data_IF_548294442581
#
_entry.id   IF_548294442581
#
_cell.length_a   1.000
_cell.length_b   1.000
_cell.length_c   1.000
_cell.angle_alpha   90.00
_cell.angle_beta   90.00
_cell.angle_gamma   90.00
#
_symmetry.space_group_name_H-M   'P 1'
#
loop_
_entity.id
_entity.type
_entity.pdbx_description
1 polymer ?
#
# COMPACT_ATOMS: atom_id res chain seq x y z
N UNK A 1 20.65 -31.71 -19.83
CA UNK A 1 20.22 -31.37 -18.76
C UNK A 1 20.14 -30.13 -18.34
N UNK A 2 19.12 -29.37 -18.70
CA UNK A 2 18.73 -27.89 -18.28
C UNK A 2 17.69 -27.38 -18.10
N UNK A 3 17.88 -27.52 -16.53
CA UNK A 3 16.20 -27.49 -15.86
C UNK A 3 16.70 -26.99 -14.08
N UNK A 4 17.94 -26.61 -14.04
CA UNK A 4 18.32 -25.77 -12.78
C UNK A 4 18.37 -23.90 -12.70
N UNK A 5 18.07 -23.62 -13.35
CA UNK A 5 18.57 -21.65 -13.91
C UNK A 5 16.83 -21.30 -13.81
N UNK A 6 16.02 -22.03 -14.08
CA UNK A 6 14.70 -21.38 -13.58
C UNK A 6 14.12 -21.26 -12.52
N UNK A 7 14.19 -21.17 -11.18
CA UNK A 7 13.46 -21.44 -10.17
C UNK A 7 14.11 -20.48 -8.97
N UNK A 8 15.30 -20.23 -9.32
CA UNK A 8 16.29 -19.65 -7.76
C UNK A 8 15.99 -17.68 -8.29
N UNK A 9 15.35 -17.19 -9.39
CA UNK A 9 14.43 -16.15 -9.02
C UNK A 9 13.12 -16.37 -8.40
N UNK A 10 12.97 -16.94 -7.25
CA UNK A 10 12.40 -17.02 -6.30
C UNK A 10 13.21 -15.95 -5.46
N UNK A 11 13.67 -14.81 -5.84
CA UNK A 11 14.06 -13.16 -5.41
C UNK A 11 13.23 -13.28 -4.26
N UNK A 12 14.09 -13.19 -3.32
CA UNK A 12 13.17 -12.71 -2.09
C UNK A 12 12.67 -11.61 -2.01
N UNK A 13 11.01 -11.30 -2.06
CA UNK A 13 10.50 -10.02 -2.37
C UNK A 13 10.54 -9.16 -1.38
N UNK A 14 11.43 -8.13 -1.13
CA UNK A 14 11.69 -7.35 -0.31
C UNK A 14 10.53 -6.55 -0.18
N UNK A 15 9.83 -6.81 0.47
CA UNK A 15 8.34 -5.93 0.74
C UNK A 15 9.03 -4.75 1.64
N UNK A 16 9.01 -3.61 1.04
CA UNK A 16 9.72 -2.55 1.36
C UNK A 16 8.06 -1.99 2.61
N UNK A 17 8.21 -1.41 3.81
CA UNK A 17 7.51 -1.02 4.76
C UNK A 17 7.37 -0.25 5.33
N UNK A 18 6.61 0.91 4.72
CA UNK A 18 6.67 2.51 4.91
C UNK A 18 5.85 2.64 6.63
N UNK A 19 6.39 3.79 7.63
CA UNK A 19 5.71 4.09 8.84
C UNK A 19 4.60 4.86 7.81
N UNK A 20 3.70 5.52 8.88
CA UNK A 20 2.71 6.32 8.73
C UNK A 20 3.13 7.27 7.94
N UNK A 21 4.24 8.23 8.48
CA UNK A 21 4.94 9.49 7.94
C UNK A 21 5.44 9.29 7.06
N UNK A 22 6.23 8.53 6.45
CA UNK A 22 6.73 7.99 5.45
C UNK A 22 5.77 8.18 3.65
N UNK A 23 4.66 7.19 3.86
CA UNK A 23 3.60 6.47 2.99
C UNK A 23 2.98 8.03 2.99
N UNK A 24 2.90 9.10 3.68
CA UNK A 24 2.24 10.38 3.54
C UNK A 24 2.84 11.19 3.12
N UNK A 25 3.93 11.18 2.98
CA UNK A 25 5.17 11.83 2.19
C UNK A 25 5.31 11.09 0.69
N UNK A 26 4.80 9.81 0.46
CA UNK A 26 4.79 9.17 -0.55
C UNK A 26 3.66 9.42 -1.53
N UNK A 27 2.82 9.38 -0.67
CA UNK A 27 1.43 9.60 -0.86
C UNK A 27 0.85 11.29 -1.59
N UNK A 28 1.55 12.17 -0.92
CA UNK A 28 1.67 13.27 -0.88
C UNK A 28 0.43 13.84 -0.68
N UNK A 29 0.30 13.29 0.71
CA UNK A 29 -0.79 13.51 1.72
C UNK A 29 -0.30 13.77 3.49
N UNK A 30 -2.07 14.50 4.26
CA UNK A 30 -1.27 14.26 5.33
C UNK A 30 -1.02 13.39 6.50
N UNK A 31 -0.38 13.25 7.15
CA UNK A 31 -0.85 11.80 8.29
C UNK A 31 -1.88 11.69 8.79
N UNK A 32 -2.85 12.48 8.75
CA UNK A 32 -4.25 12.65 9.48
C UNK A 32 -5.23 11.86 8.11
N UNK A 33 -4.72 12.05 7.15
CA UNK A 33 -5.48 11.83 5.83
C UNK A 33 -5.36 10.16 5.70
N UNK A 34 -4.08 9.80 6.08
CA UNK A 34 -3.81 8.61 6.32
C UNK A 34 -4.21 7.31 7.57
N UNK A 35 -3.91 8.29 8.49
CA UNK A 35 -5.20 7.41 9.62
C UNK A 35 -6.59 7.60 9.41
N UNK A 36 -7.17 8.60 8.52
CA UNK A 36 -8.38 8.42 7.96
C UNK A 36 -8.51 7.03 6.60
N UNK A 37 -8.21 7.17 6.26
CA UNK A 37 -7.96 6.28 5.48
C UNK A 37 -7.57 4.56 5.57
N UNK A 38 -6.47 4.35 6.89
CA UNK A 38 -6.55 3.38 7.58
C UNK A 38 -7.90 2.82 8.53
N UNK A 39 -8.59 3.80 9.37
CA UNK A 39 -9.55 3.47 10.37
C UNK A 39 -11.01 3.32 9.60
N UNK A 40 -10.85 4.90 8.69
CA UNK A 40 -12.63 5.05 8.06
C UNK A 40 -12.38 4.57 6.83
N UNK A 41 -11.27 4.55 6.10
CA UNK A 41 -11.20 4.12 4.59
C UNK A 41 -11.91 5.50 3.74
N UNK A 42 -11.78 5.32 2.33
CA UNK A 42 -12.14 6.18 1.45
C UNK A 42 -13.35 5.70 0.76
N UNK A 43 -14.14 6.68 0.14
CA UNK A 43 -15.35 6.25 -0.57
C UNK A 43 -14.78 6.86 -1.98
N UNK A 44 -15.39 5.44 -2.57
CA UNK A 44 -14.39 5.28 -4.34
C UNK A 44 -15.89 5.06 -5.03
N UNK A 45 -16.43 5.74 -5.75
CA UNK A 45 -17.39 5.01 -7.04
C UNK A 45 -19.00 4.09 -6.26
N UNK A 46 -19.00 5.07 -4.66
CA UNK A 46 -20.33 4.13 -3.96
C UNK A 46 -19.25 3.02 -2.88
N UNK A 47 -18.56 2.79 -2.97
CA UNK A 47 -17.63 1.33 -2.53
C UNK A 47 -16.63 2.17 -1.19
N UNK A 48 -16.52 1.55 -0.16
CA UNK A 48 -15.43 1.97 0.68
C UNK A 48 -14.26 1.42 0.76
N UNK A 49 -13.13 1.87 0.39
CA UNK A 49 -12.00 1.40 0.05
C UNK A 49 -11.28 1.62 1.26
N UNK A 50 -10.53 0.47 1.85
CA UNK A 50 -9.63 1.01 3.24
C UNK A 50 -8.00 0.35 2.81
N UNK A 51 -7.02 1.27 3.54
CA UNK A 51 -5.88 1.44 2.98
C UNK A 51 -4.99 0.11 4.15
N UNK A 52 -4.44 -0.91 3.78
CA UNK A 52 -4.27 -1.91 4.82
C UNK A 52 -2.96 -1.73 5.64
N UNK A 53 -2.70 -2.24 6.22
CA UNK A 53 -1.65 -2.36 7.57
C UNK A 53 -1.66 -3.03 7.85
N UNK A 54 0.08 -3.62 8.29
CA UNK A 54 -0.04 -4.18 9.70
C UNK A 54 0.51 -4.01 10.23
N UNK A 55 0.72 -4.30 11.74
CA UNK A 55 1.30 -3.99 12.79
C UNK A 55 2.49 -4.62 13.34
N UNK A 56 3.69 -3.69 13.05
CA UNK A 56 5.07 -4.52 13.86
C UNK A 56 5.02 -3.80 14.38
N UNK A 57 5.90 -4.22 15.98
CA UNK A 57 6.81 -3.20 16.92
C UNK A 57 5.38 -2.24 17.34
N UNK A 58 4.11 -2.38 17.32
CA UNK A 58 2.85 -1.75 17.99
C UNK A 58 2.51 -0.55 16.98
N UNK A 59 3.18 -0.61 15.87
CA UNK A 59 3.18 0.56 14.91
C UNK A 59 2.73 0.09 13.45
N UNK A 60 1.73 0.69 13.31
CA UNK A 60 1.42 0.82 11.85
C UNK A 60 2.04 0.90 10.91
N UNK A 61 2.14 -0.01 9.82
CA UNK A 61 3.42 -0.46 8.94
C UNK A 61 2.75 -0.33 7.77
N UNK A 62 2.97 -0.28 6.78
CA UNK A 62 2.18 0.05 5.04
C UNK A 62 3.11 -0.60 4.23
N UNK A 63 2.91 -1.60 3.81
CA UNK A 63 3.65 -2.20 2.27
C UNK A 63 3.16 -0.79 0.88
N UNK A 64 4.48 -0.63 0.62
CA UNK A 64 4.36 -0.23 -0.83
C UNK A 64 3.30 -0.74 -1.52
N UNK A 65 3.62 -1.86 -2.36
CA UNK A 65 2.92 -2.69 -2.91
C UNK A 65 1.20 -2.31 -2.56
N UNK A 66 0.44 -2.31 -1.41
CA UNK A 66 -0.13 -1.89 -1.15
C UNK A 66 -0.71 -0.98 -0.91
N UNK A 67 0.18 0.25 -0.84
CA UNK A 67 -0.37 1.82 -0.86
C UNK A 67 -0.16 2.06 -2.45
N UNK A 68 0.67 1.45 -3.03
CA UNK A 68 0.03 1.72 -4.65
C UNK A 68 -0.79 1.54 -5.09
N UNK A 69 -1.45 0.54 -4.95
CA UNK A 69 -2.59 -0.51 -4.89
C UNK A 69 -4.23 0.50 -4.35
N UNK A 70 -3.31 1.22 -3.51
CA UNK A 70 -5.04 1.78 -3.01
C UNK A 70 -4.93 2.85 -3.64
N UNK A 71 -3.55 3.97 -3.84
CA UNK A 71 -3.42 5.00 -4.69
C UNK A 71 -4.07 4.60 -6.26
N UNK A 72 -3.82 3.82 -6.61
CA UNK A 72 -4.04 3.51 -8.20
C UNK A 72 -6.03 3.71 -8.08
N UNK A 73 -6.60 2.60 -7.08
CA UNK A 73 -7.95 2.24 -7.01
C UNK A 73 -8.35 4.12 -6.63
N UNK A 74 -8.13 4.40 -6.22
CA UNK A 74 -8.06 6.18 -5.97
C UNK A 74 -8.59 6.91 -7.42
N UNK A 75 -6.79 6.83 -8.13
CA UNK A 75 -7.02 7.53 -8.94
C UNK A 75 -7.71 7.69 -9.98
N UNK A 76 -8.52 5.84 -10.48
CA UNK A 76 -9.28 5.80 -11.26
C UNK A 76 -10.87 6.55 -11.74
N UNK A 77 -10.85 7.29 -10.85
CA UNK A 77 -11.85 8.14 -10.57
C UNK A 77 -12.23 9.42 -11.13
N UNK A 78 -10.86 10.50 -11.33
CA UNK A 78 -10.59 11.52 -11.83
C UNK A 78 -10.41 11.41 -13.46
N UNK A 79 -10.61 10.17 -13.96
CA UNK A 79 -9.99 9.71 -16.08
C UNK A 79 -11.85 9.26 -16.31
N UNK A 80 -12.66 9.69 -15.71
CA UNK A 80 -14.23 9.72 -16.87
C UNK A 80 -14.81 10.95 -17.30
#
# INVERSE_FOLDING_TARGET
MAGALQLYTLLSVSVVYFNVSEAAVYAGVTRVTLYHWIRKGLSVSGDLLFLTTVIIGGQYRIEEPALNHFLDARGKDNRS
#
